data_IF_771116954126
#
_entry.id   IF_771116954126
#
_cell.length_a   1.000
_cell.length_b   1.000
_cell.length_c   1.000
_cell.angle_alpha   90.00
_cell.angle_beta   90.00
_cell.angle_gamma   90.00
#
_symmetry.space_group_name_H-M   'P 1'
#
loop_
_entity.id
_entity.type
_entity.pdbx_description
1 polymer ?
#
# COMPACT_ATOMS: atom_id res chain seq x y z
N UNK A 1 0.35 20.72 -0.56
CA UNK A 1 0.71 19.46 -0.22
C UNK A 1 2.49 19.43 0.01
N UNK A 2 2.97 19.48 1.46
CA UNK A 2 4.34 19.69 1.66
C UNK A 2 4.71 18.40 1.64
N UNK A 3 5.66 18.19 0.66
CA UNK A 3 6.62 17.00 0.67
C UNK A 3 7.99 17.15 1.90
N UNK A 4 7.89 16.55 2.49
CA UNK A 4 8.94 16.53 3.36
C UNK A 4 10.29 15.47 3.29
N UNK A 5 11.15 15.75 2.69
CA UNK A 5 12.82 14.71 2.43
C UNK A 5 13.47 15.19 3.57
N UNK A 6 13.28 14.10 3.81
CA UNK A 6 14.42 14.48 5.25
C UNK A 6 15.95 13.50 4.72
N UNK A 7 16.87 14.39 4.37
CA UNK A 7 17.97 13.66 4.30
C UNK A 7 19.02 14.15 5.23
N UNK A 8 19.87 12.85 5.73
CA UNK A 8 20.56 13.26 6.67
C UNK A 8 22.27 13.50 6.65
N UNK A 9 22.53 13.56 5.27
CA UNK A 9 23.46 14.06 4.70
C UNK A 9 23.01 15.51 4.12
N UNK A 10 23.89 16.24 4.53
CA UNK A 10 24.22 17.67 3.50
C UNK A 10 24.04 17.73 2.20
N UNK A 11 22.76 17.08 1.74
CA UNK A 11 22.62 17.12 0.03
C UNK A 11 22.00 18.74 -0.54
N UNK A 12 22.30 19.01 -1.31
CA UNK A 12 21.72 20.21 -2.00
C UNK A 12 20.13 19.37 -2.95
N UNK A 13 19.45 19.81 -2.96
CA UNK A 13 18.89 19.43 -3.85
C UNK A 13 18.30 20.69 -4.47
N UNK A 14 17.15 20.27 -5.95
CA UNK A 14 16.90 21.71 -6.70
C UNK A 14 15.53 20.98 -7.32
N UNK A 15 14.06 21.94 -6.81
CA UNK A 15 12.63 20.90 -7.57
C UNK A 15 12.09 21.84 -9.04
N UNK A 16 11.58 21.15 -10.02
CA UNK A 16 11.52 21.76 -11.22
C UNK A 16 9.77 20.94 -11.34
N UNK A 17 8.80 21.93 -11.71
CA UNK A 17 7.55 21.43 -11.83
C UNK A 17 7.10 21.70 -13.33
N UNK A 18 6.85 20.50 -14.13
CA UNK A 18 6.01 20.63 -15.42
C UNK A 18 5.23 20.40 -15.42
N UNK A 19 4.06 20.99 -16.35
CA UNK A 19 2.39 21.80 -16.28
C UNK A 19 1.60 20.55 -17.46
N UNK A 20 2.61 19.91 -18.02
CA UNK A 20 1.90 19.46 -19.21
C UNK A 20 3.10 18.02 -19.51
N UNK A 21 2.90 16.61 -19.07
CA UNK A 21 2.65 16.20 -18.47
C UNK A 21 2.89 16.56 -17.02
N UNK A 22 1.77 16.50 -15.77
CA UNK A 22 2.39 17.43 -14.42
C UNK A 22 3.12 16.58 -13.47
N UNK A 23 4.84 17.15 -13.49
CA UNK A 23 5.73 16.28 -13.12
C UNK A 23 6.52 17.61 -12.12
N UNK A 24 6.75 16.76 -10.98
CA UNK A 24 7.88 17.33 -10.17
C UNK A 24 9.20 16.69 -10.35
N UNK A 25 10.17 17.53 -10.88
CA UNK A 25 11.45 16.46 -10.86
C UNK A 25 12.33 17.36 -9.75
N UNK A 26 12.91 16.25 -9.40
CA UNK A 26 13.63 16.87 -8.24
C UNK A 26 15.01 16.42 -8.34
N UNK A 27 16.01 17.17 -8.75
CA UNK A 27 17.09 17.13 -8.78
C UNK A 27 18.15 17.04 -7.34
N UNK A 28 19.31 15.90 -7.28
CA UNK A 28 20.00 15.57 -5.69
C UNK A 28 21.20 16.05 -6.30
N UNK A 29 21.98 16.69 -5.55
CA UNK A 29 23.38 16.60 -5.96
C UNK A 29 24.36 16.31 -4.80
N UNK A 30 25.28 15.25 -4.71
CA UNK A 30 26.24 14.82 -3.88
C UNK A 30 27.24 15.25 -3.74
N UNK A 31 27.91 15.72 -2.61
CA UNK A 31 28.79 16.93 -2.45
C UNK A 31 29.40 18.38 -2.69
N UNK A 32 29.98 19.48 -3.08
CA UNK A 32 30.38 20.70 -3.26
C UNK A 32 29.35 21.31 -4.55
N UNK A 33 29.37 20.33 -5.07
CA UNK A 33 29.23 20.75 -6.73
C UNK A 33 27.83 22.03 -6.59
N UNK A 34 27.82 23.19 -6.71
CA UNK A 34 26.72 24.10 -7.01
C UNK A 34 25.66 23.43 -8.14
N UNK A 35 24.80 23.51 -7.65
CA UNK A 35 23.41 23.54 -8.64
C UNK A 35 23.18 24.80 -9.63
N UNK A 36 23.21 24.47 -10.82
CA UNK A 36 22.69 26.14 -11.88
C UNK A 36 21.56 26.56 -10.98
N UNK A 37 21.15 28.42 -10.98
CA UNK A 37 20.10 28.81 -10.62
C UNK A 37 19.26 27.87 -11.78
N UNK A 38 18.04 28.10 -10.81
CA UNK A 38 16.78 27.28 -11.69
C UNK A 38 15.86 28.86 -11.99
N UNK A 39 16.17 29.06 -13.02
CA UNK A 39 15.10 30.34 -14.08
C UNK A 39 13.80 30.11 -13.81
N UNK A 40 13.02 30.76 -12.69
CA UNK A 40 12.10 30.99 -12.68
C UNK A 40 11.57 31.77 -13.73
N UNK A 41 11.14 30.94 -15.27
CA UNK A 41 9.77 31.95 -15.97
C UNK A 41 8.82 32.30 -15.61
N UNK A 42 9.15 33.59 -15.06
CA UNK A 42 7.36 34.57 -15.28
C UNK A 42 7.55 34.56 -16.64
N UNK A 43 6.09 34.30 -17.46
CA UNK A 43 5.51 34.79 -18.69
C UNK A 43 5.22 36.42 -18.17
N UNK A 44 5.94 36.85 -18.53
CA UNK A 44 5.64 38.77 -18.51
C UNK A 44 4.99 39.31 -19.17
N UNK A 45 4.28 39.97 -20.06
CA UNK A 45 4.10 40.42 -21.26
C UNK A 45 5.22 41.69 -21.99
N UNK A 46 5.75 41.91 -22.96
CA UNK A 46 6.67 42.61 -23.44
C UNK A 46 5.84 44.29 -23.19
N UNK A 47 6.85 45.40 -23.31
CA UNK A 47 6.88 46.40 -24.06
C UNK A 47 8.39 47.18 -24.38
N UNK A 48 8.61 47.42 -25.26
CA UNK A 48 9.37 48.82 -25.80
C UNK A 48 11.12 48.46 -25.38
N UNK A 49 11.40 48.84 -26.47
CA UNK A 49 12.71 49.14 -27.10
C UNK A 49 13.10 50.86 -26.94
N UNK A 50 14.41 51.52 -27.18
CA UNK A 50 15.95 50.66 -27.93
C UNK A 50 17.03 51.44 -27.41
N UNK A 51 18.17 50.62 -27.69
CA UNK A 51 19.78 51.57 -28.25
C UNK A 51 20.54 51.67 -26.82
N UNK A 52 21.69 51.18 -27.02
CA UNK A 52 23.05 51.51 -26.48
C UNK A 52 24.13 50.65 -27.16
N UNK A 53 24.88 50.93 -27.70
CA UNK A 53 26.23 50.73 -28.48
C UNK A 53 27.23 50.82 -27.53
N UNK A 54 28.34 49.33 -27.66
CA UNK A 54 29.43 49.35 -26.98
C UNK A 54 30.22 48.14 -27.54
N UNK A 55 31.58 48.52 -28.41
CA UNK A 55 32.36 47.38 -29.15
C UNK A 55 33.26 47.18 -27.59
N UNK A 56 34.18 45.90 -27.76
CA UNK A 56 35.56 45.76 -28.28
C UNK A 56 35.87 44.41 -27.35
N UNK A 57 36.30 43.57 -28.50
CA UNK A 57 37.68 43.19 -27.99
C UNK A 57 37.84 41.15 -28.12
N UNK A 58 38.11 40.69 -28.91
CA UNK A 58 38.50 39.56 -28.83
C UNK A 58 40.14 39.34 -28.57
N UNK A 59 40.25 38.74 -27.66
CA UNK A 59 41.72 37.72 -27.87
C UNK A 59 41.35 36.46 -28.29
N UNK A 60 41.40 35.64 -29.46
CA UNK A 60 42.23 34.41 -29.90
C UNK A 60 43.18 33.86 -28.86
N UNK A 61 42.71 32.39 -28.36
CA UNK A 61 43.38 31.21 -28.15
C UNK A 61 43.29 29.89 -28.18
N UNK A 62 43.94 29.11 -28.91
CA UNK A 62 44.47 28.10 -28.99
C UNK A 62 43.22 26.70 -29.21
N UNK A 63 42.91 25.88 -29.99
CA UNK A 63 42.43 24.45 -29.65
C UNK A 63 43.22 23.72 -29.09
N UNK A 64 43.13 23.49 -27.51
CA UNK A 64 43.90 22.10 -27.22
C UNK A 64 42.97 20.87 -27.36
N UNK A 65 42.96 20.06 -28.03
CA UNK A 65 42.26 18.70 -28.06
C UNK A 65 43.09 18.02 -27.25
N UNK A 66 42.18 17.86 -25.92
CA UNK A 66 42.30 16.47 -24.28
C UNK A 66 41.49 15.69 -25.25
N UNK A 67 42.44 14.27 -25.60
CA UNK A 67 42.22 12.60 -25.64
C UNK A 67 41.35 12.63 -24.43
N UNK A 68 39.86 12.44 -24.47
CA UNK A 68 39.56 11.89 -23.52
C UNK A 68 39.55 10.26 -23.35
N UNK A 69 40.23 10.18 -22.30
CA UNK A 69 40.31 8.89 -21.81
C UNK A 69 39.25 8.25 -21.41
N UNK A 70 38.32 7.22 -21.87
CA UNK A 70 37.49 6.54 -21.22
C UNK A 70 37.74 5.63 -20.26
N UNK A 71 37.74 6.16 -18.83
CA UNK A 71 37.84 5.39 -17.88
C UNK A 71 36.55 4.82 -17.33
N UNK A 72 36.66 3.65 -18.08
CA UNK A 72 35.07 2.65 -17.33
C UNK A 72 35.93 2.82 -15.53
N UNK A 73 35.19 3.27 -14.91
CA UNK A 73 34.71 3.03 -12.97
C UNK A 73 34.40 1.62 -13.04
N UNK A 74 34.31 0.38 -12.48
CA UNK A 74 33.59 -0.37 -12.12
C UNK A 74 32.57 0.39 -11.17
N UNK A 75 31.22 0.01 -12.02
CA UNK A 75 30.05 0.37 -11.44
C UNK A 75 30.52 0.20 -10.13
N UNK A 76 30.26 0.77 -8.79
CA UNK A 76 30.10 0.15 -7.57
C UNK A 76 28.61 -0.50 -7.16
N UNK A 77 28.68 -1.42 -6.96
CA UNK A 77 27.50 -2.09 -6.62
C UNK A 77 26.64 -1.43 -5.40
N UNK A 78 25.04 -0.98 -5.85
CA UNK A 78 24.42 -0.55 -4.94
C UNK A 78 24.24 -1.04 -3.61
N UNK A 79 24.30 0.07 -2.02
CA UNK A 79 24.48 -0.39 -1.09
C UNK A 79 23.08 -1.82 -0.82
N UNK A 80 23.42 -2.63 -0.40
CA UNK A 80 22.66 -3.28 0.21
C UNK A 80 20.75 -2.84 0.63
N UNK A 81 20.68 -1.52 1.40
CA UNK A 81 20.14 -0.96 1.51
C UNK A 81 19.18 -0.33 0.34
N UNK A 82 19.99 0.44 -0.43
CA UNK A 82 19.55 1.20 -1.86
C UNK A 82 18.53 -0.23 -2.38
N UNK A 83 19.30 -1.30 -2.87
CA UNK A 83 18.45 -2.68 -3.32
C UNK A 83 17.05 -2.83 -2.66
N UNK A 84 17.17 -2.83 -0.98
CA UNK A 84 16.28 -3.11 -0.71
C UNK A 84 14.85 -2.17 -0.71
N UNK A 85 15.11 -0.31 -0.84
CA UNK A 85 14.45 0.31 -0.73
C UNK A 85 13.66 0.86 -2.21
N UNK A 86 14.64 0.20 -3.31
CA UNK A 86 14.48 0.35 -4.48
C UNK A 86 12.96 -1.02 -4.70
N UNK A 87 13.19 -2.51 -4.31
CA UNK A 87 13.00 -3.64 -4.35
C UNK A 87 11.16 -3.30 -3.69
N UNK A 88 11.47 -2.24 -2.55
CA UNK A 88 10.26 -2.22 -1.97
C UNK A 88 9.26 -0.86 -2.14
N UNK A 89 9.41 -0.03 -3.16
CA UNK A 89 8.83 0.70 -4.04
C UNK A 89 8.88 0.37 -4.84
N UNK A 90 9.19 -0.61 -5.42
CA UNK A 90 8.63 -1.72 -7.20
C UNK A 90 7.63 -2.52 -6.50
N UNK A 91 7.37 -3.13 -4.89
CA UNK A 91 6.47 -3.99 -4.71
C UNK A 91 6.84 -5.28 -4.32
N UNK A 92 8.51 -5.44 -4.49
CA UNK A 92 9.10 -6.76 -5.13
C UNK A 92 9.47 -7.48 -3.89
N UNK A 93 8.75 -7.04 -2.24
CA UNK A 93 9.16 -7.82 -1.46
C UNK A 93 8.30 -7.81 -0.16
N UNK A 94 7.91 -8.35 0.98
CA UNK A 94 6.77 -8.12 1.57
C UNK A 94 7.93 -8.35 3.07
N UNK A 95 8.03 -7.41 3.86
CA UNK A 95 8.84 -7.32 5.12
C UNK A 95 8.02 -6.90 6.47
N UNK A 96 7.28 -5.66 5.71
CA UNK A 96 6.65 -5.48 6.96
C UNK A 96 4.70 -5.93 6.66
N UNK A 97 4.12 -5.85 7.13
CA UNK A 97 2.89 -6.18 7.11
C UNK A 97 2.07 -5.36 8.31
N UNK A 98 1.18 -4.52 7.59
CA UNK A 98 -0.13 -3.39 8.84
C UNK A 98 -0.98 -3.86 8.92
N UNK A 99 -0.98 -4.70 10.25
CA UNK A 99 -2.74 -5.45 10.78
C UNK A 99 -3.51 -4.22 11.26
N UNK A 100 -4.79 -4.09 10.63
CA UNK A 100 -5.52 -3.36 11.31
C UNK A 100 -7.31 -4.31 11.42
N UNK A 101 -7.13 -3.81 12.86
CA UNK A 101 -8.51 -4.61 13.70
C UNK A 101 -9.30 -3.68 13.70
N UNK A 102 -10.19 -4.09 12.88
CA UNK A 102 -11.98 -2.83 12.96
C UNK A 102 -11.91 -2.47 14.35
N UNK A 103 -12.63 -1.21 14.20
CA UNK A 103 -13.92 -0.50 14.60
C UNK A 103 -12.78 -0.86 16.38
N UNK A 104 -13.23 -0.50 17.79
CA UNK A 104 -12.20 0.26 19.02
C UNK A 104 -13.29 1.06 19.53
N UNK A 105 -13.10 1.03 21.04
CA UNK A 105 -13.25 2.28 21.64
C UNK A 105 -14.76 2.36 21.79
N UNK A 106 -14.91 3.85 21.57
CA UNK A 106 -16.89 3.70 20.93
C UNK A 106 -17.49 3.38 20.41
N UNK A 107 -16.56 2.65 19.09
CA UNK A 107 -17.29 2.03 18.24
C UNK A 107 -17.41 0.12 18.33
N UNK A 108 -18.25 -0.56 18.51
CA UNK A 108 -18.27 -1.52 18.88
C UNK A 108 -18.38 -2.46 17.55
N UNK A 109 -18.26 -1.94 16.21
CA UNK A 109 -18.77 -2.98 15.11
C UNK A 109 -20.32 -3.60 14.92
N UNK A 110 -20.39 -4.28 14.96
CA UNK A 110 -21.51 -5.22 14.89
C UNK A 110 -21.55 -5.86 16.19
N UNK A 111 -22.80 -6.04 16.87
CA UNK A 111 -23.00 -7.09 18.27
C UNK A 111 -24.31 -7.99 17.58
N UNK A 112 -24.24 -8.75 17.63
CA UNK A 112 -25.07 -9.79 17.42
C UNK A 112 -24.99 -11.75 18.09
N UNK A 113 -26.01 -11.75 18.52
CA UNK A 113 -25.28 -13.43 19.04
C UNK A 113 -24.15 -13.00 19.66
N UNK A 114 -24.19 -12.47 21.00
CA UNK A 114 -22.57 -12.68 21.79
C UNK A 114 -21.21 -11.87 21.31
N UNK A 115 -21.36 -11.83 19.70
CA UNK A 115 -20.12 -11.55 19.37
C UNK A 115 -20.65 -9.74 19.04
N UNK A 116 -19.13 -9.28 19.89
CA UNK A 116 -18.56 -7.87 19.55
C UNK A 116 -17.53 -8.05 18.64
N UNK A 117 -17.78 -7.39 17.27
CA UNK A 117 -16.68 -7.43 16.54
C UNK A 117 -15.35 -6.57 17.07
N UNK A 118 -15.26 -5.56 17.68
CA UNK A 118 -14.39 -4.71 17.66
C UNK A 118 -13.45 -6.01 18.87
N UNK A 119 -13.66 -6.69 19.45
CA UNK A 119 -13.40 -7.23 20.62
C UNK A 119 -12.87 -8.93 19.48
N UNK A 120 -13.39 -9.14 18.64
CA UNK A 120 -13.12 -10.58 17.85
C UNK A 120 -12.10 -10.47 16.69
N UNK A 121 -12.47 -9.00 16.00
CA UNK A 121 -11.41 -8.43 15.17
C UNK A 121 -9.63 -7.81 15.53
N UNK A 122 -9.86 -7.92 17.17
CA UNK A 122 -8.30 -7.59 17.80
C UNK A 122 -8.10 -9.17 17.92
N UNK A 123 -8.61 -9.64 18.25
CA UNK A 123 -7.98 -11.31 19.24
C UNK A 123 -7.42 -11.71 17.72
N UNK A 124 -8.35 -11.83 16.49
CA UNK A 124 -7.64 -12.57 15.24
C UNK A 124 -6.40 -11.64 14.91
N UNK A 125 -6.43 -10.01 14.70
CA UNK A 125 -5.30 -9.42 14.01
C UNK A 125 -4.11 -9.64 15.15
N UNK A 126 -4.11 -9.75 16.93
CA UNK A 126 -3.06 -10.29 17.54
C UNK A 126 -2.85 -11.75 17.02
N UNK A 127 -3.35 -12.52 16.86
CA UNK A 127 -3.06 -13.57 16.87
C UNK A 127 -2.13 -14.24 15.43
N UNK A 128 -2.86 -13.50 14.38
CA UNK A 128 -2.31 -13.35 12.94
C UNK A 128 -1.01 -12.45 12.82
N UNK A 129 -0.69 -11.43 13.89
CA UNK A 129 0.67 -11.18 13.55
C UNK A 129 1.74 -11.77 14.69
N UNK A 130 1.35 -12.87 15.46
CA UNK A 130 2.38 -13.65 16.30
C UNK A 130 2.92 -14.48 15.35
N UNK A 131 1.70 -15.18 14.65
CA UNK A 131 2.05 -16.11 13.47
C UNK A 131 2.74 -15.62 12.08
N UNK A 132 2.55 -14.42 11.97
CA UNK A 132 3.21 -13.25 10.76
C UNK A 132 4.90 -13.58 11.37
N UNK A 133 4.96 -12.54 13.03
CA UNK A 133 6.36 -12.41 13.65
C UNK A 133 6.89 -14.16 13.54
N UNK A 134 6.30 -14.94 13.80
CA UNK A 134 7.28 -16.33 13.97
C UNK A 134 7.70 -16.98 12.50
N UNK A 135 7.22 -16.32 11.58
CA UNK A 135 7.64 -16.51 9.97
C UNK A 135 8.49 -15.15 9.33
N UNK A 136 9.26 -14.75 10.42
CA UNK A 136 10.11 -13.53 10.21
C UNK A 136 9.52 -12.25 8.59
N UNK A 137 7.76 -11.85 9.72
CA UNK A 137 7.56 -10.69 8.98
C UNK A 137 7.52 -9.79 10.37
N UNK A 138 7.86 -8.72 10.25
CA UNK A 138 7.57 -7.25 11.08
C UNK A 138 6.37 -7.23 10.87
N UNK A 139 5.49 -6.64 11.80
CA UNK A 139 4.00 -6.30 12.28
C UNK A 139 4.20 -5.38 12.67
N UNK A 140 3.33 -3.94 12.41
CA UNK A 140 2.47 -3.19 12.79
C UNK A 140 1.06 -3.08 12.68
N UNK A 141 0.73 -2.72 14.38
CA UNK A 141 -0.68 -2.51 14.37
C UNK A 141 -1.48 -1.23 14.04
N UNK A 142 -2.79 -1.02 13.95
CA UNK A 142 -3.58 0.18 14.16
C UNK A 142 -3.89 0.23 15.59
N UNK A 143 -4.01 -1.00 16.54
CA UNK A 143 -3.92 -0.71 17.88
C UNK A 143 -3.81 -2.60 18.49
N UNK A 144 -3.74 -2.04 19.55
CA UNK A 144 -2.94 -3.79 20.39
C UNK A 144 -3.82 -3.41 21.71
N UNK A 145 -5.09 -3.01 21.52
CA UNK A 145 -5.89 -2.81 22.94
C UNK A 145 -7.14 -2.05 22.44
N UNK A 146 -8.68 -2.25 23.41
CA UNK A 146 -9.79 -1.58 23.10
C UNK A 146 -9.82 0.03 22.43
N UNK A 147 -9.09 0.32 21.81
CA UNK A 147 -9.70 1.88 21.30
C UNK A 147 -9.55 2.24 20.26
N UNK A 148 -10.35 3.44 20.03
CA UNK A 148 -10.82 4.19 18.65
C UNK A 148 -10.00 4.58 17.96
N UNK A 149 -9.61 4.04 16.55
CA UNK A 149 -8.42 4.66 15.97
C UNK A 149 -9.51 5.24 14.14
N UNK A 150 -9.47 6.06 13.86
CA UNK A 150 -10.19 6.76 12.63
C UNK A 150 -10.25 6.09 11.43
N UNK A 151 -10.91 5.69 10.24
CA UNK A 151 -10.63 5.21 9.31
C UNK A 151 -9.19 6.01 8.20
N UNK A 152 -9.02 7.14 8.41
CA UNK A 152 -8.12 8.11 7.81
C UNK A 152 -6.67 7.93 8.82
N UNK A 153 -6.76 7.79 10.26
CA UNK A 153 -5.65 7.57 11.29
C UNK A 153 -5.16 5.84 10.35
N UNK A 154 -5.78 4.72 10.13
CA UNK A 154 -5.20 3.74 9.84
C UNK A 154 -4.26 3.39 9.05
N UNK A 155 -4.65 3.91 7.72
CA UNK A 155 -3.51 4.10 6.68
C UNK A 155 -3.00 5.23 6.47
N UNK A 156 -3.02 6.11 7.35
CA UNK A 156 -1.70 6.73 7.82
C UNK A 156 -0.88 6.57 8.69
N UNK A 157 -1.53 5.74 9.53
CA UNK A 157 -0.27 4.90 10.18
C UNK A 157 0.63 3.41 9.26
N UNK A 158 -0.05 3.32 8.84
CA UNK A 158 0.31 1.87 7.70
C UNK A 158 1.09 2.84 6.88
N UNK A 159 0.93 4.21 6.25
CA UNK A 159 2.09 4.33 5.31
C UNK A 159 3.11 5.02 6.02
N UNK A 160 2.92 5.85 7.37
CA UNK A 160 4.03 5.89 7.91
C UNK A 160 5.15 4.76 8.28
N UNK A 161 4.54 3.68 9.02
CA UNK A 161 5.47 2.64 9.09
C UNK A 161 5.94 2.08 7.70
N UNK A 162 6.06 2.65 6.99
CA UNK A 162 6.24 2.10 5.49
C UNK A 162 5.93 0.65 5.42
N UNK A 163 4.81 0.26 5.60
CA UNK A 163 4.01 -0.95 5.08
C UNK A 163 4.00 -1.63 4.11
N UNK A 164 4.69 -2.67 3.84
CA UNK A 164 4.49 -3.48 2.81
C UNK A 164 2.99 -4.41 2.01
N UNK A 165 2.05 -4.52 3.59
CA UNK A 165 0.38 -4.97 3.07
C UNK A 165 -0.21 -4.33 3.95
N UNK A 166 -1.06 -4.25 3.63
CA UNK A 166 -2.18 -3.52 4.67
C UNK A 166 -3.61 -5.00 4.66
N UNK A 167 -3.94 -5.08 6.20
CA UNK A 167 -5.06 -5.82 6.11
C UNK A 167 -5.66 -5.88 6.68
N UNK A 168 -6.86 -5.49 6.82
CA UNK A 168 -7.97 -4.94 7.86
C UNK A 168 -9.02 -6.69 8.34
N UNK A 169 -9.17 -6.27 9.36
CA UNK A 169 -9.87 -7.42 9.72
C UNK A 169 -11.17 -7.19 10.39
N UNK A 170 -12.22 -7.70 9.81
CA UNK A 170 -13.94 -7.06 10.36
C UNK A 170 -14.47 -8.57 10.56
N UNK A 171 -15.72 -8.00 11.06
CA UNK A 171 -16.95 -9.09 11.38
C UNK A 171 -18.28 -8.47 10.26
N UNK A 172 -18.99 -9.58 9.59
CA UNK A 172 -19.78 -9.02 8.93
C UNK A 172 -21.24 -8.84 9.65
N UNK A 173 -22.21 -8.76 9.54
CA UNK A 173 -23.60 -8.38 9.54
C UNK A 173 -24.60 -8.39 8.36
N UNK A 174 -25.72 -8.94 8.33
CA UNK A 174 -27.00 -8.85 7.28
C UNK A 174 -28.16 -9.14 8.00
N UNK A 175 -29.09 -8.24 7.50
CA UNK A 175 -30.54 -8.64 7.87
C UNK A 175 -31.56 -9.81 7.85
N UNK A 176 -30.54 -10.61 6.27
CA UNK A 176 -31.05 -11.79 6.76
C UNK A 176 -29.92 -12.57 7.47
N UNK A 177 -30.47 -13.20 8.69
CA UNK A 177 -29.85 -13.80 9.43
C UNK A 177 -29.63 -15.35 8.75
N UNK A 178 -29.22 -15.91 7.58
CA UNK A 178 -29.20 -17.01 6.90
C UNK A 178 -27.90 -16.88 6.23
N UNK A 179 -27.46 -15.32 6.19
CA UNK A 179 -26.22 -15.14 5.35
C UNK A 179 -24.97 -15.29 5.81
N UNK A 180 -23.85 -15.91 5.69
CA UNK A 180 -22.83 -16.72 5.98
C UNK A 180 -21.95 -16.77 5.47
N UNK A 181 -20.59 -16.55 5.69
CA UNK A 181 -19.64 -17.02 5.08
C UNK A 181 -18.46 -16.24 5.48
N UNK A 182 -16.99 -16.54 4.65
CA UNK A 182 -15.79 -15.62 4.59
C UNK A 182 -15.65 -15.27 3.48
N UNK A 183 -15.48 -13.96 3.29
CA UNK A 183 -14.90 -13.39 2.06
C UNK A 183 -13.72 -12.13 2.35
N UNK A 184 -12.59 -11.97 1.34
CA UNK A 184 -11.72 -10.87 0.91
C UNK A 184 -11.99 -9.67 -0.02
N UNK A 185 -12.05 -8.62 0.33
CA UNK A 185 -12.07 -7.23 -0.55
C UNK A 185 -11.20 -6.47 -0.92
N UNK A 186 -10.95 -5.83 -1.77
CA UNK A 186 -10.15 -4.75 -2.50
C UNK A 186 -10.96 -3.43 -2.61
N UNK A 187 -9.95 -2.23 -2.65
CA UNK A 187 -10.57 -1.11 -3.04
C UNK A 187 -10.48 -1.36 -4.57
N UNK A 188 -12.05 -0.95 -5.05
CA UNK A 188 -12.33 -0.80 -6.52
C UNK A 188 -14.16 -0.11 -6.31
N UNK A 189 -14.62 -0.57 -7.62
CA UNK A 189 -15.98 -0.02 -7.55
C UNK A 189 -16.64 -0.98 -7.24
N UNK A 190 -18.00 -1.36 -6.19
CA UNK A 190 -18.68 -2.47 -5.69
C UNK A 190 -19.04 -3.43 -6.96
N UNK A 191 -18.41 -4.36 -6.37
CA UNK A 191 -18.79 -5.55 -7.33
C UNK A 191 -20.70 -6.16 -7.47
N UNK A 192 -20.89 -5.41 -6.51
CA UNK A 192 -22.20 -6.50 -6.30
C UNK A 192 -23.43 -5.45 -5.24
N UNK A 193 -24.36 -5.55 -4.80
CA UNK A 193 -25.10 -4.33 -4.22
C UNK A 193 -24.78 -4.90 -2.81
N UNK A 194 -24.35 -6.10 -2.84
CA UNK A 194 -24.22 -6.30 -0.95
C UNK A 194 -22.95 -5.65 -0.61
N UNK A 195 -22.10 -5.84 -1.62
CA UNK A 195 -20.27 -4.71 -1.28
C UNK A 195 -20.78 -3.29 -1.00
N UNK A 196 -21.95 -2.88 -2.00
CA UNK A 196 -21.94 -1.67 -1.90
C UNK A 196 -22.43 -1.23 -0.51
N UNK A 197 -23.31 -1.92 0.18
CA UNK A 197 -23.63 -2.03 1.18
C UNK A 197 -22.72 -1.72 2.50
N UNK A 198 -22.22 -3.32 2.34
CA UNK A 198 -21.38 -2.97 3.48
C UNK A 198 -20.26 -1.95 2.96
N UNK A 199 -19.53 -1.44 2.38
CA UNK A 199 -18.89 0.22 2.31
C UNK A 199 -19.81 1.03 3.04
N UNK A 200 -21.00 1.26 2.76
CA UNK A 200 -21.76 2.21 3.14
C UNK A 200 -21.77 1.96 4.63
N UNK A 201 -22.07 1.01 5.46
CA UNK A 201 -21.51 0.63 6.94
C UNK A 201 -20.75 1.00 7.12
N UNK A 202 -19.21 0.38 6.46
CA UNK A 202 -17.88 0.82 7.24
C UNK A 202 -17.27 2.11 7.13
N UNK A 203 -18.25 3.07 5.89
CA UNK A 203 -17.48 4.19 6.43
C UNK A 203 -18.44 5.08 6.89
N UNK A 204 -19.55 4.28 7.32
CA UNK A 204 -20.43 5.43 8.27
C UNK A 204 -19.69 6.68 9.11
N UNK A 205 -18.57 6.34 9.91
CA UNK A 205 -18.16 6.95 10.75
C UNK A 205 -16.98 7.86 10.54
N UNK A 206 -17.13 7.41 9.07
CA UNK A 206 -16.42 8.60 7.84
C UNK A 206 -17.16 10.29 7.65
N UNK A 207 -15.83 11.41 7.80
CA UNK A 207 -16.60 12.66 7.84
C UNK A 207 -16.38 12.85 6.37
N UNK A 208 -17.43 12.23 5.36
CA UNK A 208 -17.24 12.07 4.02
C UNK A 208 -18.52 13.11 3.45
N UNK A 209 -17.90 14.27 2.40
CA UNK A 209 -18.96 14.40 1.60
C UNK A 209 -18.63 13.47 0.36
N UNK A 210 -20.10 14.01 -0.88
CA UNK A 210 -20.37 13.42 -2.07
C UNK A 210 -19.19 13.22 -3.27
N UNK A 211 -18.12 14.52 -3.00
CA UNK A 211 -17.14 15.31 -3.74
C UNK A 211 -16.04 14.37 -3.57
N UNK A 212 -16.06 13.68 -2.31
CA UNK A 212 -14.21 12.93 -1.69
C UNK A 212 -14.32 11.51 -2.78
N UNK A 213 -15.76 11.23 -2.60
CA UNK A 213 -16.32 9.68 -3.35
C UNK A 213 -15.65 9.70 -4.57
N UNK A 214 -15.76 10.70 -5.91
CA UNK A 214 -15.59 10.99 -7.15
C UNK A 214 -13.89 11.24 -7.01
N UNK A 215 -12.90 11.87 -6.41
CA UNK A 215 -11.86 11.91 -6.30
C UNK A 215 -11.36 10.06 -5.62
N UNK A 216 -12.32 10.03 -4.69
CA UNK A 216 -11.54 7.95 -4.71
C UNK A 216 -11.73 7.40 -5.85
N UNK A 217 -12.69 7.37 -6.58
CA UNK A 217 -12.80 6.51 -8.17
C UNK A 217 -11.86 6.92 -8.74
N UNK A 218 -10.82 8.51 -9.21
CA UNK A 218 -10.16 8.77 -10.00
C UNK A 218 -8.74 8.35 -9.17
N UNK A 219 -8.73 8.01 -7.96
CA UNK A 219 -7.38 7.59 -7.26
C UNK A 219 -7.31 6.02 -7.45
N UNK A 220 -8.08 5.64 -7.58
CA UNK A 220 -8.30 3.55 -7.63
C UNK A 220 -7.95 3.59 -9.17
N UNK A 221 -8.82 4.51 -10.23
CA UNK A 221 -8.52 4.20 -11.83
C UNK A 221 -7.02 4.70 -12.24
N UNK A 222 -5.78 5.01 -10.97
CA UNK A 222 -4.58 5.46 -11.24
C UNK A 222 -3.82 4.59 -10.78
N UNK A 223 -4.45 3.58 -10.15
CA UNK A 223 -3.76 2.67 -9.31
C UNK A 223 -3.06 1.78 -10.02
N UNK A 224 -1.92 1.28 -10.03
CA UNK A 224 -1.55 -0.10 -10.05
C UNK A 224 -1.69 -1.28 -8.91
N UNK A 225 -1.82 -0.68 -7.90
CA UNK A 225 -2.04 -1.21 -6.37
C UNK A 225 -3.47 -2.35 -6.33
N UNK A 226 -4.02 -1.78 -7.04
CA UNK A 226 -5.69 -2.45 -7.10
C UNK A 226 -5.19 -4.01 -7.44
N UNK A 227 -4.84 -4.32 -8.98
CA UNK A 227 -3.90 -5.49 -8.71
C UNK A 227 -3.29 -6.36 -8.23
N UNK A 228 -2.65 -6.06 -7.49
CA UNK A 228 -1.82 -6.52 -6.41
C UNK A 228 -2.48 -6.55 -5.55
N UNK A 229 -3.68 -5.53 -4.98
CA UNK A 229 -4.10 -6.08 -3.67
C UNK A 229 -5.37 -7.44 -4.43
N UNK A 230 -6.22 -7.12 -5.33
CA UNK A 230 -6.73 -8.02 -5.80
C UNK A 230 -6.08 -9.61 -5.73
N UNK A 231 -4.41 -9.62 -6.01
CA UNK A 231 -3.46 -10.85 -5.98
C UNK A 231 -3.84 -11.09 -4.65
N UNK A 232 -3.85 -10.33 -3.63
CA UNK A 232 -3.54 -10.67 -2.37
C UNK A 232 -4.36 -11.31 -1.57
N UNK A 233 -5.62 -10.55 -1.72
CA UNK A 233 -7.30 -11.03 -1.94
C UNK A 233 -7.19 -12.77 -2.08
N UNK A 234 -6.88 -12.65 -3.02
CA UNK A 234 -7.21 -14.08 -4.00
C UNK A 234 -6.11 -15.10 -3.26
N UNK A 235 -4.91 -14.72 -2.76
CA UNK A 235 -4.24 -15.89 -1.87
C UNK A 235 -4.83 -16.04 -0.59
N UNK A 236 -5.26 -14.68 0.14
CA UNK A 236 -5.99 -15.05 1.23
C UNK A 236 -7.66 -16.12 1.50
N UNK A 237 -8.13 -15.69 0.37
CA UNK A 237 -9.21 -16.30 0.46
C UNK A 237 -9.26 -17.56 0.07
N UNK A 238 -8.30 -17.88 -0.96
CA UNK A 238 -7.62 -19.07 -1.07
C UNK A 238 -7.27 -20.08 -0.25
N UNK A 239 -6.45 -19.66 0.48
CA UNK A 239 -5.88 -20.28 1.78
C UNK A 239 -6.47 -20.49 2.69
N UNK A 240 -7.39 -18.89 3.80
CA UNK A 240 -7.96 -19.21 4.60
C UNK A 240 -9.25 -20.61 3.89
N UNK A 241 -9.59 -20.95 2.94
CA UNK A 241 -10.87 -21.65 2.66
C UNK A 241 -10.16 -23.20 2.81
N UNK A 242 -8.91 -23.34 2.32
CA UNK A 242 -7.99 -24.86 2.66
C UNK A 242 -7.68 -25.08 4.10
N UNK A 243 -7.63 -23.81 4.82
CA UNK A 243 -7.72 -23.97 6.17
C UNK A 243 -8.80 -24.21 6.65
N UNK A 244 -9.94 -24.03 6.36
CA UNK A 244 -11.01 -23.96 7.06
C UNK A 244 -11.09 -25.91 7.09
N UNK A 245 -11.25 -26.27 5.51
CA UNK A 245 -11.49 -27.69 5.56
C UNK A 245 -10.43 -28.53 5.86
N UNK A 246 -9.56 -28.52 5.90
CA UNK A 246 -8.20 -29.23 7.07
C UNK A 246 -9.21 -29.02 8.39
N UNK A 247 -9.05 -28.08 9.03
CA UNK A 247 -9.53 -27.86 10.29
C UNK A 247 -11.38 -28.70 10.69
N UNK A 248 -11.56 -29.00 9.40
CA UNK A 248 -12.87 -29.41 9.44
C UNK A 248 -13.97 -28.40 10.13
N UNK A 249 -14.26 -27.50 9.87
CA UNK A 249 -14.77 -25.80 9.85
C UNK A 249 -15.63 -25.93 8.21
N UNK A 250 -16.91 -25.96 8.29
CA UNK A 250 -17.67 -25.42 7.08
C UNK A 250 -17.89 -24.00 7.49
N UNK A 251 -17.46 -23.43 6.36
CA UNK A 251 -17.28 -22.04 5.91
C UNK A 251 -17.78 -22.28 4.70
N UNK A 252 -18.43 -21.23 4.26
CA UNK A 252 -18.97 -20.71 3.33
C UNK A 252 -17.97 -19.78 2.56
N UNK A 253 -17.79 -20.14 1.39
CA UNK A 253 -16.86 -19.07 0.84
C UNK A 253 -17.63 -18.18 -0.10
N UNK A 254 -17.81 -17.25 0.00
CA UNK A 254 -18.15 -16.07 -1.06
C UNK A 254 -17.39 -15.21 -1.73
N UNK A 255 -15.82 -15.48 -1.62
CA UNK A 255 -15.21 -15.20 -2.80
C UNK A 255 -14.45 -13.85 -2.16
N UNK A 256 -13.61 -13.60 -3.53
CA UNK A 256 -12.95 -12.16 -3.45
C UNK A 256 -14.47 -11.00 -4.30
N UNK A 257 -13.91 -9.98 -3.49
CA UNK A 257 -14.96 -8.69 -4.34
C UNK A 257 -14.59 -7.26 -4.33
N UNK A 258 -14.96 -6.45 -4.66
CA UNK A 258 -14.47 -4.90 -4.41
C UNK A 258 -15.72 -4.14 -3.93
N UNK A 259 -15.06 -2.94 -3.33
CA UNK A 259 -15.85 -1.65 -2.75
C UNK A 259 -15.28 -0.46 -2.48
N UNK A 260 -15.63 0.81 -2.68
CA UNK A 260 -14.81 1.53 -2.19
C UNK A 260 -14.98 2.06 -0.49
N UNK A 261 -13.91 1.24 0.34
CA UNK A 261 -13.64 1.07 1.47
C UNK A 261 -13.17 2.32 1.90
N UNK A 262 -13.34 3.30 2.98
CA UNK A 262 -12.48 4.36 3.38
C UNK A 262 -11.33 4.02 4.15
N UNK A 263 -11.18 2.97 4.51
CA UNK A 263 -10.09 1.88 5.38
C UNK A 263 -8.94 1.81 4.63
N UNK A 264 -9.36 1.45 2.88
CA UNK A 264 -8.18 1.11 2.11
C UNK A 264 -8.09 2.54 1.47
N UNK A 265 -8.48 3.48 1.49
CA UNK A 265 -8.22 4.85 0.41
C UNK A 265 -6.89 5.74 1.13
N UNK A 266 -6.05 5.75 0.18
CA UNK A 266 -4.95 6.22 0.79
C UNK A 266 -3.88 5.39 1.07
N UNK A 267 -3.83 3.77 0.98
CA UNK A 267 -3.20 3.24 1.08
C UNK A 267 -2.16 3.30 0.16
N UNK A 268 -0.63 2.94 0.80
CA UNK A 268 0.23 3.10 -0.68
C UNK A 268 1.16 1.90 -0.69
N UNK A 269 0.43 0.93 -0.54
CA UNK A 269 0.95 -0.76 -0.12
C UNK A 269 -0.42 -1.44 -0.88
N UNK A 270 -0.36 -2.17 -1.57
CA UNK A 270 -1.47 -3.73 -1.79
C UNK A 270 -2.57 -3.95 -0.35
N UNK A 271 -3.61 -3.44 -0.28
CA UNK A 271 -4.49 -2.96 0.88
C UNK A 271 -6.10 -4.01 0.80
N UNK A 272 -6.03 -4.57 1.71
CA UNK A 272 -7.35 -5.41 1.42
C UNK A 272 -8.04 -5.50 3.18
N UNK A 273 -9.31 -5.35 2.74
CA UNK A 273 -10.47 -5.99 4.12
C UNK A 273 -10.91 -7.29 4.26
N UNK A 274 -10.91 -7.93 4.93
CA UNK A 274 -10.88 -9.33 5.08
C UNK A 274 -12.47 -9.74 6.16
N UNK A 275 -14.07 -9.76 5.35
CA UNK A 275 -14.82 -10.34 6.45
C UNK A 275 -14.70 -11.94 7.14
N UNK A 276 -14.64 -12.25 8.71
CA UNK A 276 -13.97 -13.31 9.04
C UNK A 276 -15.27 -14.06 9.18
N UNK A 277 -16.67 -13.75 9.26
CA UNK A 277 -17.70 -14.54 9.46
C UNK A 277 -18.86 -13.37 9.26
N UNK A 278 -19.87 -13.93 9.56
CA UNK A 278 -21.41 -12.87 10.11
C UNK A 278 -21.39 -13.37 11.10
N UNK A 279 -21.91 -12.07 12.22
CA UNK A 279 -22.42 -12.57 13.50
C UNK A 279 -23.82 -12.54 13.75
N UNK A 280 -24.44 -12.09 12.65
CA UNK A 280 -26.04 -12.56 12.44
C UNK A 280 -26.48 -13.82 12.35
N UNK A 281 -25.71 -14.40 11.56
CA UNK A 281 -25.55 -15.93 11.52
C UNK A 281 -25.67 -16.83 12.67
N UNK A 282 -26.50 -17.17 13.73
CA UNK A 282 -25.73 -18.46 14.55
C UNK A 282 -24.89 -18.94 14.89
N UNK A 283 -24.79 -19.90 13.67
CA UNK A 283 -23.55 -21.05 13.58
C UNK A 283 -22.22 -20.24 13.43
N UNK A 284 -22.44 -19.24 12.77
CA UNK A 284 -20.78 -18.62 12.79
C UNK A 284 -20.70 -17.64 13.68
N UNK A 285 -21.60 -17.50 14.36
CA UNK A 285 -21.56 -16.50 15.55
C UNK A 285 -20.91 -17.69 16.55
N UNK A 286 -21.59 -18.65 16.54
CA UNK A 286 -20.94 -19.90 17.95
C UNK A 286 -19.48 -20.25 17.76
N UNK A 287 -19.12 -20.47 16.40
CA UNK A 287 -17.89 -20.87 15.97
C UNK A 287 -16.55 -19.48 16.40
N UNK A 288 -17.15 -17.90 15.99
CA UNK A 288 -16.52 -16.78 16.17
C UNK A 288 -16.15 -16.84 17.60
N UNK A 289 -17.04 -17.29 18.38
CA UNK A 289 -17.00 -17.03 19.92
C UNK A 289 -15.76 -18.28 20.72
N UNK A 290 -15.62 -18.98 19.60
CA UNK A 290 -14.40 -20.16 20.33
C UNK A 290 -12.74 -19.65 19.63
N UNK A 291 -12.19 -19.95 20.57
CA UNK A 291 -10.71 -19.54 20.45
C UNK A 291 -10.18 -20.65 18.99
N UNK A 292 -10.24 -21.62 19.09
CA UNK A 292 -10.29 -22.58 17.70
C UNK A 292 -10.23 -22.46 16.61
N UNK A 293 -11.41 -21.87 16.39
CA UNK A 293 -11.70 -20.85 14.90
C UNK A 293 -11.18 -19.89 14.55
N UNK A 294 -11.10 -18.98 15.90
CA UNK A 294 -10.23 -17.87 15.33
C UNK A 294 -8.84 -17.61 15.56
N UNK A 295 -8.11 -19.08 15.82
CA UNK A 295 -6.74 -19.29 15.90
C UNK A 295 -7.08 -19.77 14.03
N UNK A 296 -7.52 -20.63 13.80
CA UNK A 296 -7.84 -21.35 12.24
C UNK A 296 -8.46 -20.25 11.22
N UNK A 297 -9.17 -19.07 11.72
CA UNK A 297 -8.82 -17.50 11.18
C UNK A 297 -7.45 -17.32 10.64
N UNK A 298 -6.78 -16.89 11.88
CA UNK A 298 -5.60 -16.80 12.14
C UNK A 298 -4.54 -17.20 11.19
N UNK A 299 -4.61 -18.35 11.22
CA UNK A 299 -3.78 -19.11 10.43
C UNK A 299 -4.10 -19.07 8.99
N UNK A 300 -5.22 -19.45 8.89
CA UNK A 300 -5.56 -18.93 7.08
C UNK A 300 -5.41 -17.52 6.26
N UNK A 301 -5.50 -16.53 7.31
CA UNK A 301 -5.02 -15.53 6.63
C UNK A 301 -3.23 -15.33 6.57
N UNK A 302 -2.79 -15.88 7.45
CA UNK A 302 -1.09 -16.04 7.61
C UNK A 302 -0.46 -16.56 6.46
N UNK A 303 -1.00 -17.58 6.13
CA UNK A 303 -0.74 -18.82 4.95
C UNK A 303 -1.04 -17.60 3.53
N UNK A 304 -2.76 -17.04 3.87
CA UNK A 304 -2.63 -16.21 2.42
C UNK A 304 -1.54 -15.08 2.16
N UNK A 305 -1.18 -14.53 3.33
CA UNK A 305 -0.11 -13.00 3.14
C UNK A 305 0.79 -14.13 2.65
N UNK A 306 1.89 -15.11 3.22
CA UNK A 306 3.05 -15.89 3.47
C UNK A 306 3.53 -16.16 1.80
N UNK A 307 2.39 -16.83 1.42
CA UNK A 307 1.53 -17.15 -0.05
C UNK A 307 2.09 -16.33 -1.13
N UNK A 308 1.87 -15.00 -0.66
CA UNK A 308 1.77 -13.85 -1.52
C UNK A 308 3.26 -13.11 -1.44
N UNK A 309 3.48 -13.19 -0.50
CA UNK A 309 5.12 -12.79 -0.21
C UNK A 309 6.18 -14.09 -1.08
N UNK A 310 5.84 -14.85 -1.20
CA UNK A 310 6.56 -16.04 -1.88
C UNK A 310 6.48 -15.71 -3.44
N UNK A 311 5.08 -15.67 -3.77
CA UNK A 311 4.88 -15.36 -5.00
C UNK A 311 5.74 -14.00 -5.66
N UNK A 312 5.68 -13.10 -4.93
CA UNK A 312 6.47 -11.63 -5.39
C UNK A 312 7.83 -12.38 -5.70
N UNK A 313 8.77 -12.61 -4.47
CA UNK A 313 10.06 -13.49 -4.40
C UNK A 313 10.05 -14.14 -5.76
N UNK A 314 8.96 -15.15 -6.18
CA UNK A 314 9.27 -16.01 -7.59
C UNK A 314 9.70 -14.90 -9.11
N UNK A 315 8.12 -13.97 -8.98
CA UNK A 315 8.72 -13.28 -9.80
C UNK A 315 9.66 -12.45 -10.03
N UNK A 316 10.50 -12.18 -8.77
CA UNK A 316 12.05 -11.44 -9.29
C UNK A 316 12.67 -12.75 -9.35
N UNK A 317 13.21 -13.79 -9.79
CA UNK A 317 13.72 -14.84 -9.74
C UNK A 317 14.00 -15.08 -11.20
N UNK A 318 12.63 -15.12 -11.67
CA UNK A 318 12.18 -15.31 -13.29
C UNK A 318 13.01 -13.85 -13.75
N UNK A 319 12.51 -12.84 -13.11
CA UNK A 319 12.82 -11.23 -13.81
C UNK A 319 14.41 -11.13 -14.96
N UNK A 320 15.16 -11.85 -12.87
CA UNK A 320 16.73 -11.66 -12.82
C UNK A 320 17.43 -12.25 -13.75
N UNK A 321 16.89 -13.79 -14.30
CA UNK A 321 17.45 -14.47 -14.81
C UNK A 321 16.94 -14.01 -16.85
N UNK A 322 15.79 -13.41 -16.69
CA UNK A 322 15.90 -13.64 -18.29
C UNK A 322 16.37 -11.94 -18.87
N UNK A 323 16.55 -10.43 -17.94
CA UNK A 323 17.84 -9.94 -18.23
C UNK A 323 19.12 -10.60 -17.84
N UNK A 324 19.81 -11.24 -17.35
CA UNK A 324 21.55 -11.88 -17.51
C UNK A 324 21.09 -12.87 -18.75
N UNK A 325 20.49 -13.20 -19.20
CA UNK A 325 20.61 -13.82 -20.36
C UNK A 325 20.51 -12.97 -22.01
N UNK A 326 19.65 -11.42 -21.65
CA UNK A 326 19.53 -11.01 -22.56
C UNK A 326 20.79 -10.19 -22.49
N UNK A 327 21.71 -9.85 -21.59
CA UNK A 327 23.46 -9.29 -21.55
C UNK A 327 24.80 -10.21 -22.38
N UNK A 328 23.78 -11.44 -22.17
CA UNK A 328 25.17 -12.26 -23.01
C UNK A 328 25.04 -12.76 -24.51
N UNK A 329 24.27 -11.98 -25.16
CA UNK A 329 24.17 -12.19 -27.08
C UNK A 329 24.54 -10.92 -27.49
N UNK A 330 25.32 -9.94 -27.13
CA UNK A 330 25.93 -9.19 -27.63
C UNK A 330 28.04 -8.89 -27.85
#
# INVERSE_FOLDING_TARGET
>A
TLLNFDFQDARRFDTRTESNPCRIIVRVASGTTQLPPINNGKAGFAQGQPEGQGQADAPNMQAQQSVASNSTSPAVPPSPRLVRDMARQLGLTVRTVFIDAGHGGRDPGTNHNNVLERAVSLDVALTLGRLLEANGVDVVYSRTADKGVSLRERTAMANAAGADLFVSIHVNANDDASVQGFETYYLDIASNPEAARLATLENADGDHKLGDMQKMLADVMLNARVDESRHLAQDIQRLAQFRFKRRQFETKDNGIKSAPFLVLLGAQMPAVLVEIGYCTNKEEATRLLTSKYRMTLAEGLAEGILAYKDRLLKRRTVQNSLTQEGSGAM
#
